data_IF_767590313699
#
_entry.id   IF_767590313699
#
_cell.length_a   1.000
_cell.length_b   1.000
_cell.length_c   1.000
_cell.angle_alpha   90.00
_cell.angle_beta   90.00
_cell.angle_gamma   90.00
#
_symmetry.space_group_name_H-M   'P 1'
#
loop_
_entity.id
_entity.type
_entity.pdbx_description
1 polymer ?
#
# COMPACT_ATOMS: atom_id res chain seq x y z
N UNK A 1 69.40 -4.11 7.73
CA UNK A 1 68.46 -3.38 6.90
C UNK A 1 67.26 -4.32 6.32
N UNK A 2 66.43 -4.44 7.15
CA UNK A 2 65.20 -5.51 6.50
C UNK A 2 63.78 -4.51 6.68
N UNK A 3 63.49 -4.27 5.32
CA UNK A 3 62.49 -3.29 5.38
C UNK A 3 61.14 -4.56 5.65
N UNK A 4 60.49 -4.32 6.45
CA UNK A 4 59.36 -5.45 6.81
C UNK A 4 58.13 -4.59 6.19
N UNK A 5 57.62 -4.67 4.78
CA UNK A 5 56.42 -4.40 4.22
C UNK A 5 54.95 -4.73 4.77
N UNK A 6 54.14 -3.39 5.68
CA UNK A 6 53.26 -3.97 5.99
C UNK A 6 51.78 -4.03 4.84
N UNK A 7 51.16 -4.77 4.49
CA UNK A 7 50.44 -4.69 3.41
C UNK A 7 48.85 -4.34 4.28
N UNK A 8 48.38 -3.51 4.06
CA UNK A 8 46.79 -3.45 4.58
C UNK A 8 45.78 -3.28 3.74
N UNK A 9 44.95 -4.23 4.00
CA UNK A 9 44.16 -4.83 3.43
C UNK A 9 43.38 -4.40 3.48
N UNK A 10 42.53 -2.95 2.69
CA UNK A 10 41.21 -2.22 3.10
C UNK A 10 40.14 -3.06 2.96
N UNK A 11 39.32 -3.64 3.26
CA UNK A 11 37.97 -4.98 3.34
C UNK A 11 36.88 -3.48 3.57
N UNK A 12 36.47 -3.13 1.83
CA UNK A 12 34.91 -2.94 1.68
C UNK A 12 34.10 -3.35 2.05
N UNK A 13 33.24 -2.44 3.29
CA UNK A 13 32.05 -3.25 3.51
C UNK A 13 31.29 -2.94 2.49
N UNK A 14 30.47 -3.99 1.54
CA UNK A 14 29.05 -2.94 0.95
C UNK A 14 27.87 -2.91 1.87
N UNK A 15 27.60 -1.76 2.02
CA UNK A 15 26.49 -0.97 2.60
C UNK A 15 25.14 -1.51 1.66
N UNK A 16 24.70 -2.38 1.75
CA UNK A 16 23.34 -2.71 1.61
C UNK A 16 22.38 -1.98 2.48
N UNK A 17 21.80 -0.41 1.92
CA UNK A 17 21.06 -0.01 3.22
C UNK A 17 19.24 0.00 2.32
N UNK A 18 18.90 -0.99 2.46
CA UNK A 18 17.27 -0.88 2.87
C UNK A 18 17.18 -0.57 3.48
N UNK A 19 16.41 0.87 3.21
CA UNK A 19 15.61 1.94 3.83
C UNK A 19 14.30 1.46 4.36
N UNK A 20 13.56 1.08 5.20
CA UNK A 20 12.80 0.52 5.76
C UNK A 20 11.07 1.14 4.85
N UNK A 21 11.14 2.71 4.41
CA UNK A 21 10.86 3.18 3.76
C UNK A 21 10.03 2.24 2.21
N UNK A 22 11.14 2.18 1.67
CA UNK A 22 11.64 1.91 0.18
C UNK A 22 10.82 0.83 0.27
N UNK A 23 10.97 -0.12 1.38
CA UNK A 23 10.29 -1.52 1.24
C UNK A 23 8.97 -1.43 1.61
N UNK A 24 8.54 -0.27 2.01
CA UNK A 24 6.61 -0.34 2.37
C UNK A 24 6.51 -0.02 1.37
N UNK A 25 6.72 1.31 0.51
CA UNK A 25 6.31 1.92 -0.70
C UNK A 25 6.29 0.36 -2.06
N UNK A 26 7.58 -0.11 -1.96
CA UNK A 26 7.29 -1.20 -3.13
C UNK A 26 6.49 -2.72 -2.73
N UNK A 27 6.44 -2.43 -1.79
CA UNK A 27 5.31 -3.86 -1.27
C UNK A 27 4.09 -3.39 -1.45
N UNK A 28 3.48 -1.99 -0.83
CA UNK A 28 2.66 -1.64 -1.46
C UNK A 28 2.22 -1.39 -3.44
N UNK A 29 3.07 -0.86 -3.97
CA UNK A 29 2.85 -0.79 -5.58
C UNK A 29 3.02 -2.27 -5.65
N UNK A 30 3.79 -3.35 -5.19
CA UNK A 30 3.15 -4.29 -5.95
C UNK A 30 2.36 -5.35 -5.90
N UNK A 31 1.81 -5.39 -4.22
CA UNK A 31 0.47 -5.69 -4.41
C UNK A 31 -0.45 -5.15 -4.65
N UNK A 32 -0.74 -3.48 -5.03
CA UNK A 32 -1.67 -3.16 -5.97
C UNK A 32 -1.71 -3.22 -7.46
N UNK A 33 -0.66 -3.47 -8.36
CA UNK A 33 -0.61 -4.08 -9.52
C UNK A 33 -0.78 -5.62 -9.46
N UNK A 34 -0.74 -6.22 -8.61
CA UNK A 34 -0.85 -7.76 -8.65
C UNK A 34 -2.37 -7.74 -8.25
N UNK A 35 -3.26 -6.98 -7.38
CA UNK A 35 -4.52 -6.86 -7.32
C UNK A 35 -5.33 -6.75 -8.27
N UNK A 36 -4.94 -5.57 -9.14
CA UNK A 36 -5.61 -5.27 -10.26
C UNK A 36 -5.98 -6.69 -10.68
N UNK A 37 -4.41 -6.93 -10.77
CA UNK A 37 -4.11 -8.34 -12.22
C UNK A 37 -4.83 -9.59 -11.76
N UNK A 38 -4.97 -10.09 -10.47
CA UNK A 38 -5.93 -10.54 -9.93
C UNK A 38 -7.08 -10.70 -10.43
N UNK A 39 -7.65 -9.09 -10.05
CA UNK A 39 -9.28 -9.26 -10.03
C UNK A 39 -9.77 -9.65 -11.94
N UNK A 40 -9.15 -9.21 -12.43
CA UNK A 40 -9.15 -9.56 -13.90
C UNK A 40 -8.94 -11.27 -14.51
N UNK A 41 -8.68 -11.88 -13.09
CA UNK A 41 -8.69 -13.31 -13.46
C UNK A 41 -7.05 -14.22 -13.31
N UNK A 42 -6.24 -13.61 -13.42
CA UNK A 42 -4.89 -14.29 -13.55
C UNK A 42 -4.09 -15.13 -12.45
N UNK A 43 -3.61 -16.36 -13.05
CA UNK A 43 -3.32 -17.70 -12.04
C UNK A 43 -1.71 -16.73 -11.89
N UNK A 44 -1.52 -17.13 -10.46
CA UNK A 44 0.17 -16.61 -10.32
C UNK A 44 0.54 -17.83 -10.13
N UNK A 45 2.11 -17.90 -10.35
CA UNK A 45 2.86 -18.76 -10.40
C UNK A 45 3.90 -18.78 -9.47
N UNK A 46 4.56 -17.66 -9.13
CA UNK A 46 5.43 -17.50 -7.86
C UNK A 46 4.77 -17.33 -6.06
N UNK A 47 5.29 -17.93 -5.56
CA UNK A 47 5.31 -18.43 -4.26
C UNK A 47 4.44 -17.22 -3.34
N UNK A 48 4.51 -16.13 -3.27
CA UNK A 48 4.23 -14.79 -2.89
C UNK A 48 2.89 -14.91 -4.06
N UNK A 49 2.81 -14.97 -4.86
CA UNK A 49 1.70 -14.69 -5.44
C UNK A 49 0.40 -15.51 -4.88
N UNK A 50 0.67 -16.66 -5.24
CA UNK A 50 0.29 -17.88 -4.81
C UNK A 50 -0.53 -17.87 -3.15
N UNK A 51 0.48 -17.05 -2.01
CA UNK A 51 0.04 -17.00 -1.01
C UNK A 51 -1.03 -15.92 -0.51
N UNK A 52 -0.46 -14.80 -1.50
CA UNK A 52 -1.78 -13.97 -1.29
C UNK A 52 -2.62 -13.58 -1.94
N UNK A 53 -2.91 -14.31 -3.26
CA UNK A 53 -4.17 -14.69 -4.06
C UNK A 53 -4.82 -15.68 -3.97
N UNK A 54 -4.67 -16.88 -3.45
CA UNK A 54 -4.93 -17.80 -3.57
C UNK A 54 -5.63 -19.08 -4.67
N UNK A 55 -5.47 -18.18 -6.38
CA UNK A 55 -5.65 -18.78 -7.48
C UNK A 55 -7.01 -19.80 -7.58
N UNK A 56 -7.78 -19.48 -6.32
CA UNK A 56 -8.97 -20.77 -6.74
C UNK A 56 -10.49 -20.25 -7.21
N UNK A 57 -10.62 -18.78 -8.08
CA UNK A 57 -11.38 -18.26 -8.81
C UNK A 57 -10.64 -17.54 -10.32
N UNK A 58 -9.17 -18.04 -10.31
CA UNK A 58 -8.67 -17.68 -11.54
C UNK A 58 -9.29 -18.59 -13.34
N UNK A 59 -8.57 -17.76 -14.44
CA UNK A 59 -8.87 -18.32 -15.98
C UNK A 59 -7.73 -18.25 -16.10
N UNK A 60 -6.44 -17.72 -15.62
CA UNK A 60 -5.55 -18.30 -16.42
C UNK A 60 -4.41 -17.47 -16.40
N UNK A 61 -3.12 -17.38 -16.97
CA UNK A 61 -1.85 -17.13 -17.24
C UNK A 61 -1.86 -15.71 -18.09
N UNK A 62 -3.13 -15.37 -18.98
CA UNK A 62 -3.37 -14.50 -19.41
C UNK A 62 -4.67 -13.91 -19.48
N UNK A 63 -4.90 -12.74 -19.04
CA UNK A 63 -6.19 -11.65 -18.84
C UNK A 63 -6.16 -10.52 -19.64
N UNK A 64 -7.23 -10.32 -19.83
CA UNK A 64 -7.70 -8.62 -20.49
C UNK A 64 -7.87 -7.85 -19.48
N UNK A 65 -7.11 -7.10 -19.37
CA UNK A 65 -7.54 -5.99 -18.33
C UNK A 65 -8.33 -4.78 -18.77
N UNK A 66 -9.57 -4.08 -18.41
CA UNK A 66 -10.60 -3.03 -19.27
C UNK A 66 -9.09 -1.59 -18.95
N UNK A 67 -9.46 -1.07 -19.74
CA UNK A 67 -8.72 0.22 -20.49
C UNK A 67 -8.18 1.36 -19.25
N UNK A 68 -8.99 1.05 -18.14
CA UNK A 68 -8.50 1.61 -16.81
C UNK A 68 -8.04 0.90 -16.08
N UNK A 69 -7.97 -0.43 -15.69
CA UNK A 69 -7.44 -1.02 -14.95
C UNK A 69 -5.71 -1.51 -15.75
N UNK A 70 -5.44 -1.30 -17.24
CA UNK A 70 -4.01 -1.47 -18.02
C UNK A 70 -3.69 0.51 -17.86
N UNK A 71 -4.35 1.37 -17.37
CA UNK A 71 -3.62 2.89 -17.15
C UNK A 71 -3.43 2.52 -15.88
N UNK A 72 -4.01 2.26 -14.72
CA UNK A 72 -3.51 2.28 -13.34
C UNK A 72 -2.31 0.81 -13.32
N UNK A 73 -2.62 -0.13 -14.22
CA UNK A 73 -0.87 -1.04 -14.18
C UNK A 73 0.26 -0.15 -14.33
N UNK A 74 -0.04 0.16 -15.22
CA UNK A 74 0.89 0.71 -16.53
C UNK A 74 1.75 1.85 -15.53
N UNK A 75 1.11 2.75 -14.59
CA UNK A 75 1.41 3.63 -13.59
C UNK A 75 2.56 3.32 -12.52
N UNK A 76 1.40 2.35 -11.76
CA UNK A 76 2.29 1.53 -10.42
C UNK A 76 3.64 0.64 -11.43
N UNK A 77 3.42 0.26 -12.28
CA UNK A 77 4.74 0.16 -13.27
C UNK A 77 5.83 0.69 -13.29
N UNK A 78 5.61 1.98 -14.06
CA UNK A 78 6.60 3.24 -13.73
C UNK A 78 6.93 3.55 -12.16
N UNK A 79 5.92 3.59 -11.28
CA UNK A 79 6.19 4.47 -9.89
C UNK A 79 7.50 2.90 -9.19
N UNK A 80 7.00 1.43 -9.27
CA UNK A 80 7.86 0.73 -8.76
C UNK A 80 9.38 0.53 -9.72
N UNK A 81 9.40 1.30 -11.02
CA UNK A 81 10.85 1.35 -11.65
C UNK A 81 11.55 2.50 -10.90
N UNK A 82 10.65 3.63 -11.05
CA UNK A 82 11.35 5.12 -10.55
C UNK A 82 11.93 4.51 -9.02
N UNK A 83 11.37 4.18 -8.50
CA UNK A 83 11.66 3.64 -6.86
C UNK A 83 12.53 2.22 -7.03
N UNK A 84 13.16 1.59 -7.72
CA UNK A 84 13.94 0.68 -8.41
C UNK A 84 13.13 -0.84 -7.12
N UNK A 85 12.34 -0.90 -7.09
CA UNK A 85 11.55 -2.13 -6.11
C UNK A 85 11.98 -3.33 -6.72
N UNK A 86 12.38 -4.08 -5.76
CA UNK A 86 12.98 -5.37 -5.63
C UNK A 86 11.99 -6.67 -4.97
N UNK A 87 11.19 -6.37 -4.64
CA UNK A 87 10.24 -7.35 -3.94
C UNK A 87 10.27 -9.08 -4.12
N UNK A 88 11.04 -9.84 -3.30
CA UNK A 88 10.90 -10.84 -3.07
C UNK A 88 9.75 -11.61 -3.31
N UNK A 89 9.35 -12.32 -4.49
CA UNK A 89 8.70 -13.16 -5.04
C UNK A 89 8.35 -14.32 -4.95
N UNK A 90 9.62 -14.92 -4.21
CA UNK A 90 9.92 -16.04 -3.38
C UNK A 90 9.72 -16.45 -1.84
N UNK A 91 9.06 -15.20 -1.33
CA UNK A 91 8.58 -15.15 -0.43
C UNK A 91 7.54 -15.59 -0.10
N UNK A 92 6.95 -15.78 1.07
CA UNK A 92 5.06 -16.29 0.98
C UNK A 92 4.24 -15.40 1.91
N UNK A 93 5.03 -14.31 1.96
CA UNK A 93 4.35 -13.12 3.07
C UNK A 93 4.59 -11.48 2.30
N UNK A 94 4.17 -10.40 2.70
CA UNK A 94 4.51 -9.03 2.41
C UNK A 94 4.32 -8.43 3.50
N UNK A 95 5.26 -7.59 3.71
CA UNK A 95 5.17 -6.59 4.52
C UNK A 95 4.19 -5.36 4.64
N UNK A 96 2.77 -5.56 4.91
CA UNK A 96 2.23 -4.71 4.20
C UNK A 96 0.85 -4.63 5.28
N UNK A 97 0.89 -3.27 5.97
CA UNK A 97 0.04 -3.25 7.69
C UNK A 97 -1.35 -3.40 7.20
N UNK A 98 -1.95 -2.74 6.21
CA UNK A 98 -3.27 -2.90 6.18
C UNK A 98 -3.79 -3.88 5.19
N UNK A 99 -2.88 -5.07 5.08
CA UNK A 99 -3.30 -6.40 3.92
C UNK A 99 -4.79 -7.09 3.76
N UNK A 100 -5.12 -6.89 5.04
CA UNK A 100 -6.40 -7.95 5.46
C UNK A 100 -7.34 -6.86 5.26
N UNK A 101 -7.20 -5.13 5.28
CA UNK A 101 -8.21 -4.66 4.30
C UNK A 101 -8.18 -4.56 2.85
N UNK A 102 -6.93 -4.69 2.64
CA UNK A 102 -6.82 -4.74 0.95
C UNK A 102 -7.57 -5.47 0.15
N UNK A 103 -7.57 -7.06 1.08
CA UNK A 103 -8.33 -8.56 0.52
C UNK A 103 -9.91 -7.94 0.42
N UNK A 104 -10.16 -6.60 0.84
CA UNK A 104 -11.78 -6.64 0.78
C UNK A 104 -12.03 -5.23 -0.26
N UNK A 105 -10.95 -4.90 -0.28
CA UNK A 105 -11.34 -3.54 -1.49
C UNK A 105 -11.73 -4.33 -2.62
N UNK A 106 -12.82 -3.16 -3.56
CA UNK A 106 -12.75 -3.02 -4.99
C UNK A 106 -12.51 -2.52 -6.00
N UNK A 107 -11.18 -1.49 -5.36
CA UNK A 107 -10.97 -0.14 -5.73
C UNK A 107 -9.46 -0.16 -5.03
N UNK A 108 -8.41 -0.20 -5.33
CA UNK A 108 -7.35 -0.54 -4.61
C UNK A 108 -6.58 0.73 -4.86
N UNK A 109 -5.77 1.56 -3.52
CA UNK A 109 -5.37 2.53 -3.72
C UNK A 109 -3.97 2.56 -4.23
N UNK A 110 -3.32 3.66 -4.85
CA UNK A 110 -2.36 3.58 -5.82
C UNK A 110 -1.74 4.46 -4.51
N UNK A 111 -0.41 4.05 -3.93
CA UNK A 111 0.54 5.19 -3.39
C UNK A 111 0.82 6.66 -4.55
N UNK A 112 0.68 7.61 -2.72
CA UNK A 112 1.24 9.12 -3.39
C UNK A 112 2.65 9.24 -2.53
N UNK A 113 3.51 10.35 -3.06
CA UNK A 113 4.66 10.59 -2.40
C UNK A 113 4.77 12.22 -1.42
N UNK A 114 2.98 12.29 -1.01
CA UNK A 114 2.55 12.52 0.09
C UNK A 114 1.77 12.36 0.91
N UNK A 115 2.36 12.61 2.21
CA UNK A 115 1.70 11.99 3.33
C UNK A 115 1.56 13.07 4.07
N UNK A 116 -0.25 12.79 4.77
CA UNK A 116 -0.46 13.78 5.59
C UNK A 116 -1.13 12.82 6.57
N UNK A 117 -1.43 13.59 8.00
CA UNK A 117 -2.50 13.42 9.06
C UNK A 117 -2.96 13.80 9.61
N UNK A 118 -4.42 13.15 9.65
CA UNK A 118 -5.45 14.21 10.79
C UNK A 118 -5.51 13.55 12.42
N UNK A 119 -5.15 14.01 13.09
CA UNK A 119 -4.57 13.55 14.94
C UNK A 119 -5.66 14.21 15.24
N UNK A 120 -6.17 13.14 15.98
CA UNK A 120 -7.69 13.19 16.82
C UNK A 120 -8.34 13.76 16.52
N UNK A 121 -9.15 12.83 15.43
CA UNK A 121 -10.56 13.07 14.44
C UNK A 121 -11.40 13.46 15.93
N UNK A 122 -12.32 14.40 15.27
CA UNK A 122 -13.26 15.40 16.46
C UNK A 122 -14.25 15.16 15.71
N UNK A 123 -15.00 14.75 14.44
CA UNK A 123 -16.26 15.00 13.91
C UNK A 123 -17.04 13.55 14.31
N UNK A 124 -18.62 13.54 14.31
CA UNK A 124 -18.86 12.14 13.91
C UNK A 124 -18.14 10.98 13.40
N UNK A 125 -18.66 9.85 13.39
CA UNK A 125 -18.28 8.67 13.12
C UNK A 125 -18.57 8.31 11.56
N UNK A 126 -17.07 8.54 10.96
CA UNK A 126 -17.36 8.20 9.36
C UNK A 126 -16.62 6.73 9.11
N UNK A 127 -17.92 6.86 7.79
CA UNK A 127 -17.61 5.34 7.20
C UNK A 127 -16.59 4.81 6.02
N UNK A 128 -15.91 3.34 6.32
CA UNK A 128 -15.27 3.57 5.25
C UNK A 128 -15.38 2.14 4.41
N UNK A 129 -15.13 2.62 2.93
CA UNK A 129 -16.08 1.50 1.62
C UNK A 129 -14.80 1.07 1.39
N UNK A 130 -15.04 0.08 1.03
CA UNK A 130 -14.44 -1.27 -0.51
C UNK A 130 -13.84 -0.14 -1.28
N UNK A 131 -14.59 0.36 -1.78
CA UNK A 131 -14.11 1.25 -3.42
C UNK A 131 -14.95 2.65 -2.56
N UNK A 132 -13.96 3.75 -3.78
CA UNK A 132 -14.51 4.99 -4.15
C UNK A 132 -16.10 5.08 -4.81
N UNK A 133 -16.81 4.66 -4.22
CA UNK A 133 -18.41 4.73 -4.72
C UNK A 133 -19.08 4.48 -3.35
N UNK A 134 -20.29 5.19 -3.54
CA UNK A 134 -21.52 4.86 -2.42
C UNK A 134 -22.14 3.70 -2.28
N UNK A 135 -21.74 2.70 -3.28
CA UNK A 135 -22.26 1.18 -3.66
C UNK A 135 -21.64 0.30 -2.91
N UNK A 136 -20.07 0.30 -2.59
CA UNK A 136 -19.30 -0.39 -1.85
C UNK A 136 -19.34 -0.54 -0.91
N UNK A 137 -19.31 -1.91 0.01
CA UNK A 137 -19.19 -2.34 1.13
C UNK A 137 -18.91 -1.70 2.08
N UNK A 138 -19.34 -1.37 3.52
CA UNK A 138 -18.93 -0.56 4.11
C UNK A 138 -18.00 -1.62 5.13
N UNK A 139 -16.51 -1.19 4.88
CA UNK A 139 -15.44 -2.76 5.73
C UNK A 139 -14.32 -1.73 7.11
N UNK A 140 -14.97 -0.64 7.61
CA UNK A 140 -14.43 -0.04 8.50
C UNK A 140 -15.21 0.93 8.84
N UNK A 141 -14.72 1.90 9.84
CA UNK A 141 -15.46 3.02 10.65
C UNK A 141 -13.80 4.25 11.35
N UNK A 142 -14.01 5.67 10.92
CA UNK A 142 -12.89 6.24 11.84
C UNK A 142 -14.13 6.23 13.20
N UNK A 143 -13.38 6.48 14.04
CA UNK A 143 -13.77 6.78 15.82
C UNK A 143 -13.43 8.12 16.07
N UNK A 144 -14.73 8.85 17.16
CA UNK A 144 -13.37 10.25 18.09
C UNK A 144 -12.42 9.88 18.43
N UNK A 145 -11.13 10.71 17.95
CA UNK A 145 -9.91 10.49 18.90
C UNK A 145 -9.23 9.72 18.55
N UNK A 146 -9.61 8.89 17.20
CA UNK A 146 -8.54 7.90 16.04
C UNK A 146 -7.32 8.74 15.34
N UNK A 147 -6.33 8.68 14.77
CA UNK A 147 -5.34 9.25 13.57
C UNK A 147 -5.77 8.41 12.20
N UNK A 148 -6.35 9.55 11.50
CA UNK A 148 -6.38 9.02 10.06
C UNK A 148 -4.96 9.39 9.36
N UNK A 149 -4.28 8.18 8.82
CA UNK A 149 -3.02 8.97 7.54
C UNK A 149 -3.22 8.57 5.94
N UNK A 150 -2.96 9.59 5.28
CA UNK A 150 -3.35 9.58 4.42
C UNK A 150 -1.71 9.39 3.33
N UNK A 151 -1.58 8.54 2.48
CA UNK A 151 -0.68 8.62 1.55
C UNK A 151 -0.58 7.77 0.15
N UNK A 152 -2.10 8.12 -0.22
CA UNK A 152 -2.46 7.69 -1.51
C UNK A 152 -3.12 8.01 -1.96
N UNK A 153 -3.24 7.81 -3.39
CA UNK A 153 -3.96 9.28 -4.43
C UNK A 153 -5.72 9.29 -4.42
N UNK A 154 -5.86 10.82 -4.08
CA UNK A 154 -7.19 11.03 -4.20
C UNK A 154 -8.03 10.71 -5.36
N UNK A 155 -9.31 10.25 -5.11
CA UNK A 155 -10.05 9.78 -6.38
C UNK A 155 -11.69 10.68 -6.10
N UNK A 156 -11.54 11.67 -6.77
CA UNK A 156 -12.58 13.03 -6.75
C UNK A 156 -12.39 13.19 -4.99
N UNK A 157 -13.41 13.62 -4.20
CA UNK A 157 -13.79 13.16 -3.03
C UNK A 157 -13.64 12.46 -1.94
N UNK A 158 -13.23 10.96 -3.08
CA UNK A 158 -12.36 9.83 -2.06
C UNK A 158 -10.73 9.79 -1.42
N UNK A 159 -11.03 9.69 -0.21
CA UNK A 159 -9.05 9.27 -0.04
C UNK A 159 -9.16 7.47 0.32
N UNK A 160 -8.34 7.11 0.37
CA UNK A 160 -8.14 6.01 0.82
C UNK A 160 -7.15 6.32 2.91
N UNK A 161 -7.92 5.84 3.60
CA UNK A 161 -7.26 6.16 5.24
C UNK A 161 -7.24 5.01 5.34
N UNK A 162 -5.58 5.13 6.14
CA UNK A 162 -5.34 4.21 7.70
C UNK A 162 -5.66 4.76 8.83
N UNK A 163 -6.20 4.02 9.65
CA UNK A 163 -6.56 4.40 11.00
C UNK A 163 -6.15 3.95 11.73
N UNK A 164 -5.46 4.52 12.88
CA UNK A 164 -4.78 4.32 14.26
C UNK A 164 -5.57 4.59 15.16
N UNK A 165 -5.40 4.14 16.49
CA UNK A 165 -5.84 4.63 17.29
C UNK A 165 -5.00 5.89 18.50
N UNK A 166 -5.11 6.56 19.28
CA UNK A 166 -4.26 7.12 20.06
C UNK A 166 -2.59 6.66 20.39
N UNK A 167 -2.36 5.73 20.55
CA UNK A 167 -0.75 4.50 20.52
C UNK A 167 -0.62 4.28 19.15
N UNK A 168 -0.93 4.93 18.12
CA UNK A 168 -0.33 4.71 16.76
C UNK A 168 -0.94 2.97 15.96
N UNK A 169 -1.25 2.50 16.84
CA UNK A 169 -1.99 1.07 17.00
C UNK A 169 -2.63 0.80 15.55
N UNK A 170 -2.30 0.39 14.43
CA UNK A 170 -2.94 0.15 13.11
C UNK A 170 -4.62 -0.65 13.63
N UNK A 171 -5.43 0.28 13.16
CA UNK A 171 -7.40 -0.40 13.53
C UNK A 171 -7.47 -1.00 12.39
N UNK A 172 -8.17 0.40 11.20
CA UNK A 172 -8.32 -0.70 9.84
C UNK A 172 -8.10 0.92 8.99
N UNK A 173 -8.54 0.50 7.74
CA UNK A 173 -8.66 1.12 6.70
C UNK A 173 -9.65 0.96 5.50
N UNK A 174 -9.64 2.10 4.93
CA UNK A 174 -10.81 2.02 3.62
C UNK A 174 -10.80 3.30 2.58
N UNK A 175 -11.71 3.09 2.13
CA UNK A 175 -12.11 4.51 1.08
C UNK A 175 -13.19 5.78 2.24
N UNK A 176 -12.84 6.79 2.46
CA UNK A 176 -14.08 7.45 3.08
C UNK A 176 -14.35 9.01 1.91
N UNK A 177 -15.15 9.66 1.91
CA UNK A 177 -15.76 10.17 1.41
C UNK A 177 -15.48 11.37 2.07
N UNK A 178 -15.59 12.75 1.65
CA UNK A 178 -15.32 14.19 2.25
C UNK A 178 -16.58 14.74 1.87
N UNK A 179 -17.68 14.43 1.01
CA UNK A 179 -19.08 15.13 1.23
C UNK A 179 -19.39 14.29 1.87
N UNK A 180 -19.45 13.36 2.37
CA UNK A 180 -20.11 12.43 3.48
C UNK A 180 -19.49 12.39 4.69
N UNK A 181 -18.06 12.84 5.22
CA UNK A 181 -17.45 13.22 6.62
C UNK A 181 -17.12 14.58 6.70
N UNK A 182 -17.28 15.57 7.21
CA UNK A 182 -16.97 16.90 7.06
C UNK A 182 -15.64 16.60 8.37
N UNK A 183 -14.41 16.31 7.83
CA UNK A 183 -13.25 16.29 8.37
C UNK A 183 -13.03 17.28 9.58
N UNK A 184 -12.45 17.13 11.02
CA UNK A 184 -11.95 17.81 11.70
C UNK A 184 -11.11 17.32 12.56
N UNK A 185 -10.05 17.61 13.17
CA UNK A 185 -9.18 17.03 13.58
C UNK A 185 -8.17 17.99 14.71
N UNK A 186 -7.88 17.21 15.87
CA UNK A 186 -7.00 18.00 17.07
C UNK A 186 -5.73 18.80 16.42
N UNK A 187 -4.84 18.24 15.66
CA UNK A 187 -4.08 18.46 14.86
C UNK A 187 -3.88 17.89 13.27
N UNK A 188 -2.88 18.44 12.61
CA UNK A 188 -2.67 18.33 11.16
C UNK A 188 -1.63 18.25 10.90
N UNK A 189 -0.62 17.05 10.53
CA UNK A 189 0.46 16.47 9.84
C UNK A 189 0.62 16.33 8.62
N UNK A 190 1.60 17.27 7.72
CA UNK A 190 2.31 17.12 6.64
C UNK A 190 3.68 17.35 6.13
#
# INVERSE_FOLDING_TARGET
>A
MRLSHFVSALVALPFIASTAQADERCNDLWFTRNAIINQAGYCFGSPLGQALFDNSDCQGKSVTLSSEAQRQVAQVQEMEKQANCRVDSSASWLDLQDLAQRRKLWHFPIWDDFESACIGWLSSPAALRAGHNTEAPLIGQIQVGDTVRYGHQVWGDWSYAMIFDANWAFKTAGWINFNEADEACEEFAG
#
